data_IF_958159400600
#
_entry.id   IF_958159400600
#
_cell.length_a   1.000
_cell.length_b   1.000
_cell.length_c   1.000
_cell.angle_alpha   90.00
_cell.angle_beta   90.00
_cell.angle_gamma   90.00
#
_symmetry.space_group_name_H-M   'P 1'
#
loop_
_entity.id
_entity.type
_entity.pdbx_description
1 polymer ?
#
# COMPACT_ATOMS: atom_id res chain seq x y z
N UNK A 1 1.15 5.02 -19.86
CA UNK A 1 1.61 3.88 -18.31
C UNK A 1 0.68 2.98 -18.62
N UNK A 2 0.51 1.82 -18.45
CA UNK A 2 -0.21 0.60 -18.54
C UNK A 2 -0.95 0.63 -16.85
N UNK A 3 -1.84 0.36 -16.80
CA UNK A 3 -2.73 0.20 -15.18
C UNK A 3 -1.77 -0.43 -14.29
N UNK A 4 -1.36 -1.25 -14.34
CA UNK A 4 -0.52 -2.22 -13.70
C UNK A 4 0.96 -1.25 -13.57
N UNK A 5 1.83 -0.77 -13.82
CA UNK A 5 2.71 0.24 -13.84
C UNK A 5 2.01 1.21 -12.66
N UNK A 6 1.11 1.60 -12.77
CA UNK A 6 0.77 2.52 -12.19
C UNK A 6 0.52 2.27 -10.79
N UNK A 7 -0.10 1.04 -10.78
CA UNK A 7 -0.77 0.35 -8.99
C UNK A 7 0.40 0.09 -8.57
N UNK A 8 1.47 -0.60 -9.32
CA UNK A 8 3.27 -0.81 -8.89
C UNK A 8 3.75 -0.04 -8.18
N UNK A 9 3.82 1.44 -8.70
CA UNK A 9 4.22 2.90 -8.24
C UNK A 9 3.81 3.11 -7.18
N UNK A 10 2.36 3.12 -6.91
CA UNK A 10 1.42 3.76 -5.63
C UNK A 10 2.07 2.64 -4.37
N UNK A 11 2.11 1.28 -4.84
CA UNK A 11 2.49 0.40 -3.95
C UNK A 11 4.06 0.24 -3.07
N UNK A 12 4.87 0.40 -4.34
CA UNK A 12 6.62 0.86 -3.84
C UNK A 12 6.34 2.57 -2.81
N UNK A 13 5.59 3.20 -3.27
CA UNK A 13 5.57 4.57 -2.31
C UNK A 13 5.06 4.28 -1.14
N UNK A 14 3.75 3.57 -0.85
CA UNK A 14 3.30 3.05 0.34
C UNK A 14 4.19 2.41 1.07
N UNK A 15 4.97 1.27 0.50
CA UNK A 15 5.81 0.52 1.48
C UNK A 15 7.01 1.57 1.86
N UNK A 16 7.51 2.42 1.13
CA UNK A 16 8.62 3.13 1.39
C UNK A 16 8.57 4.31 2.49
N UNK A 17 6.94 4.64 2.93
CA UNK A 17 6.42 5.63 3.59
C UNK A 17 6.63 4.99 4.79
N UNK A 18 6.22 3.70 4.51
CA UNK A 18 5.83 2.86 6.15
C UNK A 18 6.99 2.91 6.90
N UNK A 19 8.11 2.28 6.35
CA UNK A 19 9.73 2.00 6.31
C UNK A 19 10.05 3.45 6.98
N UNK A 20 10.00 4.54 6.29
CA UNK A 20 10.04 5.91 6.70
C UNK A 20 9.61 6.43 7.98
N UNK A 21 8.29 6.07 8.10
CA UNK A 21 7.86 6.63 9.61
C UNK A 21 7.90 5.55 10.67
N UNK A 22 8.49 4.37 10.35
CA UNK A 22 8.61 3.32 11.38
C UNK A 22 9.88 4.17 11.80
N UNK A 23 11.42 4.75 10.89
CA UNK A 23 12.74 5.22 10.85
C UNK A 23 12.31 6.62 11.91
N UNK A 24 11.66 7.22 11.70
CA UNK A 24 11.01 8.61 13.01
C UNK A 24 10.69 7.89 14.03
N UNK A 25 9.57 7.04 14.24
CA UNK A 25 9.21 6.63 15.69
C UNK A 25 10.48 6.10 16.35
N UNK A 26 11.35 5.45 15.69
CA UNK A 26 12.72 5.01 16.22
C UNK A 26 13.59 6.21 17.12
N UNK A 27 13.79 7.28 15.48
CA UNK A 27 14.71 8.20 16.14
C UNK A 27 13.98 9.01 17.54
N UNK A 28 12.29 8.91 17.62
CA UNK A 28 11.65 10.20 18.42
C UNK A 28 11.78 8.87 19.75
N UNK A 29 12.47 7.89 20.11
CA UNK A 29 12.96 6.80 21.06
C UNK A 29 11.78 6.00 21.25
N UNK A 30 11.04 5.45 20.77
CA UNK A 30 10.05 5.05 20.22
C UNK A 30 10.22 3.43 20.46
N UNK A 31 10.07 2.42 21.11
CA UNK A 31 10.57 1.06 21.12
C UNK A 31 9.31 0.39 20.07
N UNK A 32 10.26 0.70 18.97
CA UNK A 32 9.76 -0.24 17.39
C UNK A 32 10.15 -1.31 16.93
N UNK A 33 8.83 -2.40 17.11
CA UNK A 33 9.04 -3.87 16.82
C UNK A 33 8.78 -3.73 15.79
N UNK A 34 10.34 -3.71 14.72
CA UNK A 34 10.38 -4.24 13.35
C UNK A 34 10.28 -5.65 13.05
N UNK A 35 9.35 -5.99 13.12
CA UNK A 35 8.56 -7.41 12.52
C UNK A 35 8.47 -7.31 10.99
N UNK A 36 8.99 -8.47 10.52
CA UNK A 36 8.43 -8.85 9.36
C UNK A 36 7.46 -8.47 8.38
N UNK A 37 5.97 -9.06 9.09
CA UNK A 37 4.64 -8.58 9.16
C UNK A 37 4.31 -6.77 9.28
N UNK A 38 5.14 -6.05 10.42
CA UNK A 38 4.31 -4.78 10.48
C UNK A 38 4.56 -3.89 9.40
N UNK A 39 5.25 -4.16 8.88
CA UNK A 39 6.10 -3.25 7.14
C UNK A 39 5.06 -4.08 5.77
N UNK A 40 5.37 -4.89 5.43
CA UNK A 40 4.29 -5.96 4.59
C UNK A 40 3.00 -5.67 4.86
N UNK A 41 1.87 -5.67 6.16
CA UNK A 41 1.05 -6.38 6.21
C UNK A 41 -0.09 -4.89 5.85
N UNK A 42 0.28 -3.60 6.17
CA UNK A 42 -0.17 -2.53 5.64
C UNK A 42 -0.51 -2.44 3.98
N UNK A 43 1.26 -2.30 3.57
CA UNK A 43 1.08 -2.09 1.68
C UNK A 43 0.24 -3.29 1.34
N UNK A 44 0.74 -4.42 1.57
CA UNK A 44 -0.55 -5.54 0.81
C UNK A 44 -1.87 -5.31 1.12
N UNK A 45 -2.30 -5.19 2.24
CA UNK A 45 -3.66 -4.84 2.52
C UNK A 45 -4.25 -3.64 1.22
N UNK A 46 -3.47 -2.61 1.51
CA UNK A 46 -4.11 -1.48 0.99
C UNK A 46 -3.90 -2.22 -0.96
N UNK A 47 -2.93 -2.82 -1.28
CA UNK A 47 -2.75 -3.24 -2.56
C UNK A 47 -4.25 -3.82 -2.69
N UNK A 48 -4.37 -4.94 -2.22
CA UNK A 48 -6.15 -5.79 -2.07
C UNK A 48 -6.88 -4.99 -2.32
N UNK A 49 -7.18 -4.01 -1.59
CA UNK A 49 -8.33 -3.01 -1.20
C UNK A 49 -8.29 -2.08 -2.79
N UNK A 50 -7.10 -1.87 -3.03
CA UNK A 50 -7.56 -1.15 -4.20
C UNK A 50 -7.64 -2.15 -5.25
N UNK A 51 -6.67 -3.01 -5.39
CA UNK A 51 -7.39 -4.25 -6.84
C UNK A 51 -9.09 -4.79 -6.61
N UNK A 52 -9.42 -4.79 -5.43
CA UNK A 52 -11.16 -5.07 -5.64
C UNK A 52 -11.63 -3.41 -5.67
N UNK A 53 -10.96 -2.90 -5.80
CA UNK A 53 -12.11 -1.39 -6.01
C UNK A 53 -11.79 -0.99 -7.52
N UNK A 54 -11.09 -1.28 -8.47
CA UNK A 54 -10.19 -1.79 -9.20
C UNK A 54 -11.08 -2.91 -10.22
N UNK A 55 -11.60 -3.53 -9.52
CA UNK A 55 -11.99 -4.80 -9.92
C UNK A 55 -13.73 -4.58 -9.97
N UNK A 56 -14.09 -3.50 -9.11
CA UNK A 56 -15.22 -3.30 -8.72
C UNK A 56 -15.63 -2.18 -10.09
N UNK A 57 -14.85 -1.18 -9.83
CA UNK A 57 -14.82 -0.08 -10.95
C UNK A 57 -14.86 -0.73 -12.65
N UNK A 58 -14.37 -1.85 -13.17
CA UNK A 58 -14.41 -2.83 -14.37
C UNK A 58 -16.20 -3.50 -14.28
N UNK A 59 -16.93 -3.13 -13.45
CA UNK A 59 -17.94 -4.28 -13.41
C UNK A 59 -19.32 -2.87 -13.76
N UNK A 60 -18.83 -1.28 -13.48
CA UNK A 60 -19.87 -0.45 -13.64
C UNK A 60 -19.74 0.72 -15.29
N UNK A 61 -18.72 -0.22 -16.15
CA UNK A 61 -19.48 0.39 -17.25
C UNK A 61 -20.47 -0.58 -18.36
N UNK A 62 -21.24 -1.16 -17.84
CA UNK A 62 -22.42 -1.61 -18.26
C UNK A 62 -23.69 -0.67 -17.66
N UNK A 63 -24.19 0.39 -17.65
CA UNK A 63 -25.66 0.66 -17.36
C UNK A 63 -25.81 2.06 -18.74
N UNK A 64 -26.63 1.67 -19.75
CA UNK A 64 -27.17 2.26 -20.50
C UNK A 64 -26.70 3.50 -20.95
#
# INVERSE_FOLDING_TARGET
MTKILKSILVFTFLFLMNIFIFGILATLGFQVTMSENSYMVPPVFAFIVLYAIHKRRGKGKKSV
#
